data_IF_492902558947
#
_entry.id   IF_492902558947
#
_cell.length_a   1.000
_cell.length_b   1.000
_cell.length_c   1.000
_cell.angle_alpha   90.00
_cell.angle_beta   90.00
_cell.angle_gamma   90.00
#
_symmetry.space_group_name_H-M   'P 1'
#
loop_
_entity.id
_entity.type
_entity.pdbx_description
1 polymer ?
#
# COMPACT_ATOMS: atom_id res chain seq x y z
N UNK A 1 -14.11 -11.54 -2.08
CA UNK A 1 -13.22 -10.97 -1.55
C UNK A 1 -12.26 -10.64 -2.42
N UNK A 2 -11.86 -8.72 -2.07
CA UNK A 2 -10.66 -8.40 -3.13
C UNK A 2 -9.49 -7.91 -2.76
N UNK A 3 -8.13 -8.20 -2.80
CA UNK A 3 -6.81 -7.65 -2.76
C UNK A 3 -6.48 -6.22 -3.90
N UNK A 4 -6.36 -5.22 -3.40
CA UNK A 4 -5.95 -4.14 -4.82
C UNK A 4 -3.82 -4.59 -4.44
N UNK A 5 -3.83 -4.67 -5.68
CA UNK A 5 -2.03 -4.60 -5.73
C UNK A 5 -1.39 -3.90 -6.87
N UNK A 6 -0.49 -3.17 -6.27
CA UNK A 6 0.11 -1.92 -7.59
C UNK A 6 1.66 -2.27 -7.29
N UNK A 7 2.28 -1.94 -8.65
CA UNK A 7 3.91 -2.52 -8.06
C UNK A 7 4.56 -1.00 -10.06
N UNK A 8 5.58 -1.11 -9.69
CA UNK A 8 6.00 -0.38 -10.82
C UNK A 8 6.80 -1.62 -11.47
N UNK A 9 7.12 -1.83 -12.56
CA UNK A 9 7.22 -2.64 -13.99
C UNK A 9 8.18 -1.89 -15.17
N UNK A 10 9.30 -2.33 -15.06
CA UNK A 10 10.23 -1.95 -15.64
C UNK A 10 9.76 -3.02 -17.21
N UNK A 11 9.05 -2.22 -18.60
CA UNK A 11 8.69 -3.11 -19.93
C UNK A 11 10.13 -3.63 -20.77
N UNK A 12 10.77 -2.53 -20.80
CA UNK A 12 12.02 -2.89 -21.27
C UNK A 12 13.35 -2.78 -20.90
N UNK A 13 14.18 -2.87 -21.27
CA UNK A 13 15.62 -2.89 -20.83
C UNK A 13 16.26 -1.40 -20.59
N UNK A 14 15.85 -0.75 -20.99
CA UNK A 14 16.22 1.10 -21.06
C UNK A 14 15.07 1.24 -19.88
N UNK A 15 15.88 2.00 -19.21
CA UNK A 15 14.64 2.74 -17.73
C UNK A 15 13.78 3.58 -18.01
N UNK A 16 14.00 3.94 -19.43
CA UNK A 16 13.13 5.44 -19.88
C UNK A 16 11.39 4.61 -20.31
N UNK A 17 11.68 3.48 -19.55
CA UNK A 17 9.86 2.76 -20.08
C UNK A 17 9.01 2.05 -18.63
N UNK A 18 9.54 2.31 -17.88
CA UNK A 18 8.70 2.02 -16.60
C UNK A 18 6.84 2.43 -16.69
N UNK A 19 6.68 1.65 -16.10
CA UNK A 19 5.13 1.71 -15.87
C UNK A 19 4.65 1.37 -14.18
N UNK A 20 3.77 2.08 -13.80
CA UNK A 20 2.83 1.12 -13.27
C UNK A 20 1.23 0.78 -13.27
N UNK A 21 1.50 -0.57 -12.28
CA UNK A 21 0.17 -1.61 -12.78
C UNK A 21 -0.21 -1.79 -11.78
N UNK A 22 -1.33 -1.07 -11.55
CA UNK A 22 -2.53 -1.94 -10.40
C UNK A 22 -3.05 -3.08 -11.00
N UNK A 23 -3.40 -3.92 -9.97
CA UNK A 23 -4.32 -4.96 -10.15
C UNK A 23 -5.34 -5.62 -8.89
N UNK A 24 -6.27 -5.74 -9.70
CA UNK A 24 -7.86 -6.87 -8.23
C UNK A 24 -7.61 -8.30 -8.33
N UNK A 25 -7.04 -9.04 -7.06
CA UNK A 25 -6.58 -10.00 -6.84
C UNK A 25 -7.90 -10.48 -6.44
N UNK A 26 -8.44 -11.91 -6.85
CA UNK A 26 -9.76 -11.99 -6.33
C UNK A 26 -9.35 -13.36 -5.20
N UNK A 27 -9.80 -13.01 -3.53
CA UNK A 27 -9.07 -13.44 -2.91
C UNK A 27 -9.77 -15.11 -2.29
N UNK A 28 -10.99 -15.14 -2.82
CA UNK A 28 -11.82 -16.24 -2.74
C UNK A 28 -11.40 -17.35 -4.18
N UNK A 29 -10.22 -17.39 -4.50
CA UNK A 29 -9.99 -18.14 -5.62
C UNK A 29 -8.87 -18.89 -4.59
N UNK A 30 -8.25 -20.17 -5.36
CA UNK A 30 -7.27 -21.18 -4.42
C UNK A 30 -5.79 -20.07 -4.43
N UNK A 31 -5.29 -19.96 -3.12
CA UNK A 31 -3.71 -19.90 -4.16
C UNK A 31 -3.07 -19.79 -4.76
N UNK A 32 -2.98 -21.30 -5.41
CA UNK A 32 -2.51 -21.63 -6.80
C UNK A 32 -3.19 -21.09 -7.89
N UNK A 33 -4.40 -20.42 -8.01
CA UNK A 33 -5.09 -19.94 -9.28
C UNK A 33 -5.08 -18.38 -9.28
N UNK A 34 -5.20 -17.60 -7.73
CA UNK A 34 -5.54 -16.37 -8.08
C UNK A 34 -4.91 -14.97 -8.69
N UNK A 35 -3.54 -16.05 -8.52
CA UNK A 35 -2.11 -15.54 -9.08
C UNK A 35 -1.80 -15.41 -10.58
N UNK A 36 -2.70 -16.59 -10.82
CA UNK A 36 -2.60 -16.42 -12.57
C UNK A 36 -3.11 -15.68 -13.57
N UNK A 37 -2.20 -14.96 -14.40
CA UNK A 37 -2.75 -13.88 -15.42
C UNK A 37 -4.02 -13.84 -15.78
N UNK A 38 -4.88 -15.22 -16.00
CA UNK A 38 -6.58 -15.29 -16.63
C UNK A 38 -7.20 -14.98 -15.55
N UNK A 39 -6.87 -14.69 -14.07
CA UNK A 39 -7.95 -14.45 -13.11
C UNK A 39 -7.56 -13.14 -12.06
N UNK A 40 -6.23 -12.59 -12.89
CA UNK A 40 -5.81 -11.05 -12.05
C UNK A 40 -6.49 -10.24 -12.98
N UNK A 41 -7.36 -9.11 -12.35
CA UNK A 41 -7.88 -7.80 -12.88
C UNK A 41 -7.27 -7.07 -12.78
N UNK A 42 -6.75 -6.23 -14.45
CA UNK A 42 -6.00 -5.32 -14.39
C UNK A 42 -7.47 -3.81 -13.68
N UNK A 43 -6.39 -3.21 -13.02
CA UNK A 43 -7.34 -1.99 -12.01
C UNK A 43 -6.59 -0.96 -13.00
N UNK A 44 -5.88 -0.28 -13.25
CA UNK A 44 -5.23 1.04 -13.75
C UNK A 44 -3.65 0.54 -14.54
N UNK A 45 -3.31 1.27 -15.65
CA UNK A 45 -1.80 1.08 -16.14
C UNK A 45 -1.99 2.77 -16.51
N UNK A 46 -0.38 3.39 -15.53
CA UNK A 46 0.23 4.14 -15.54
C UNK A 46 1.49 4.50 -15.94
N UNK A 47 1.09 4.59 -18.11
CA UNK A 47 2.26 5.08 -18.28
C UNK A 47 3.59 5.45 -17.65
N UNK A 48 4.82 5.21 -17.45
CA UNK A 48 5.65 5.88 -17.51
C UNK A 48 6.59 6.77 -18.75
N UNK A 49 7.51 7.57 -18.12
CA UNK A 49 9.26 6.65 -17.22
C UNK A 49 8.86 7.53 -16.00
N UNK A 50 8.08 8.52 -15.89
CA UNK A 50 8.35 9.38 -14.76
C UNK A 50 6.99 8.99 -13.76
N UNK A 51 7.22 8.62 -12.62
CA UNK A 51 5.70 8.60 -11.71
C UNK A 51 5.24 9.96 -11.50
N UNK A 52 3.92 9.49 -11.86
CA UNK A 52 2.93 10.89 -12.15
C UNK A 52 3.11 11.69 -11.03
N UNK A 53 2.38 12.73 -10.96
CA UNK A 53 2.54 13.81 -9.24
C UNK A 53 1.50 13.45 -8.53
N UNK A 54 0.25 13.02 -9.21
CA UNK A 54 -1.34 12.43 -8.74
C UNK A 54 -1.65 11.53 -9.51
N UNK A 55 -0.86 10.44 -8.30
CA UNK A 55 -1.22 9.12 -8.68
C UNK A 55 -2.52 8.64 -8.54
N UNK A 56 -3.36 9.00 -7.32
CA UNK A 56 -4.85 9.21 -7.16
C UNK A 56 -5.82 9.33 -8.13
N UNK A 57 -5.76 10.10 -9.19
CA UNK A 57 -6.11 10.55 -10.11
C UNK A 57 -6.18 9.06 -11.09
N UNK A 58 -5.60 8.46 -11.05
CA UNK A 58 -5.69 7.09 -12.00
C UNK A 58 -5.94 5.98 -11.33
N UNK A 59 -5.56 5.94 -9.69
CA UNK A 59 -6.59 5.11 -9.06
C UNK A 59 -8.16 4.99 -9.02
N UNK A 60 -8.17 6.16 -8.72
CA UNK A 60 -10.10 6.67 -8.55
C UNK A 60 -11.23 5.91 -9.18
N UNK A 61 -10.90 5.67 -10.40
CA UNK A 61 -12.09 5.41 -11.56
C UNK A 61 -11.93 3.92 -10.71
N UNK A 62 -11.39 3.42 -10.66
CA UNK A 62 -11.17 1.64 -9.93
C UNK A 62 -11.50 1.48 -8.94
N UNK A 63 -11.03 2.28 -7.54
CA UNK A 63 -11.77 2.15 -6.66
C UNK A 63 -13.37 2.68 -6.16
N UNK A 64 -13.73 3.53 -7.34
CA UNK A 64 -15.25 4.43 -7.48
C UNK A 64 -16.01 3.10 -7.95
N UNK A 65 -15.50 2.34 -8.90
CA UNK A 65 -16.32 1.11 -9.64
C UNK A 65 -16.34 0.05 -8.49
N UNK A 66 -15.33 -0.28 -7.52
CA UNK A 66 -15.19 -1.31 -6.78
C UNK A 66 -15.96 -0.91 -5.69
N UNK A 67 -16.15 0.36 -5.28
CA UNK A 67 -16.75 1.26 -4.29
C UNK A 67 -18.46 0.99 -4.50
N UNK A 68 -18.90 0.99 -5.40
CA UNK A 68 -20.41 1.01 -6.50
C UNK A 68 -20.79 -0.58 -6.19
N UNK A 69 -20.08 -1.11 -6.81
CA UNK A 69 -19.97 -2.62 -6.69
C UNK A 69 -20.29 -3.63 -5.58
N UNK A 70 -19.45 -2.30 -4.15
CA UNK A 70 -19.95 -2.87 -2.90
C UNK A 70 -21.16 -2.08 -2.23
N UNK A 71 -21.65 -1.34 -2.94
CA UNK A 71 -23.06 -0.79 -2.43
C UNK A 71 -24.26 -1.85 -3.03
N UNK A 72 -24.02 -1.84 -4.78
CA UNK A 72 -25.20 -1.91 -5.49
C UNK A 72 -25.24 -3.06 -5.46
N UNK A 73 -23.85 -4.27 -5.17
CA UNK A 73 -23.76 -5.24 -6.14
C UNK A 73 -23.71 -5.72 -7.48
N UNK A 74 -22.77 -7.14 -7.99
CA UNK A 74 -22.79 -7.26 -9.59
C UNK A 74 -23.88 -8.83 -9.38
N UNK A 75 -24.87 -8.45 -10.31
CA UNK A 75 -25.55 -9.42 -10.69
C UNK A 75 -25.01 -10.51 -12.01
N UNK A 76 -24.58 -11.82 -11.04
CA UNK A 76 -23.86 -12.39 -12.47
C UNK A 76 -25.05 -14.07 -12.08
N UNK A 77 -25.09 -14.67 -13.18
CA UNK A 77 -25.68 -15.80 -13.61
C UNK A 77 -24.72 -17.15 -13.00
N UNK A 78 -25.26 -17.45 -12.28
CA UNK A 78 -24.84 -19.17 -11.91
C UNK A 78 -25.13 -20.14 -13.21
N UNK A 79 -23.98 -20.34 -13.74
CA UNK A 79 -24.60 -21.14 -14.49
C UNK A 79 -24.50 -23.02 -13.93
N UNK A 80 -24.24 -23.19 -12.94
CA UNK A 80 -24.00 -24.15 -12.11
C UNK A 80 -26.10 -24.61 -11.55
N UNK A 81 -26.21 -23.32 -10.42
CA UNK A 81 -27.48 -23.57 -9.84
C UNK A 81 -28.65 -22.52 -11.06
N UNK A 82 -27.94 -22.16 -12.26
CA UNK A 82 -29.18 -21.95 -13.10
C UNK A 82 -30.08 -20.62 -13.11
N UNK A 83 -29.46 -19.60 -12.08
CA UNK A 83 -30.09 -18.66 -11.67
C UNK A 83 -29.11 -17.17 -11.78
N UNK A 84 -29.83 -16.12 -11.64
CA UNK A 84 -28.61 -14.48 -10.91
C UNK A 84 -28.68 -15.18 -9.83
N UNK A 85 -27.37 -14.61 -8.88
CA UNK A 85 -27.16 -14.34 -7.36
C UNK A 85 -26.32 -12.68 -7.36
N UNK A 86 -26.35 -12.14 -6.82
CA UNK A 86 -25.67 -10.90 -6.51
C UNK A 86 -24.95 -10.99 -5.92
N UNK A 87 -23.41 -10.64 -6.45
CA UNK A 87 -22.31 -10.83 -5.43
C UNK A 87 -21.97 -9.49 -5.17
N UNK A 88 -21.36 -9.31 -4.18
CA UNK A 88 -20.77 -7.83 -3.36
C UNK A 88 -19.37 -8.21 -3.41
N UNK A 89 -18.32 -7.54 -3.71
CA UNK A 89 -17.23 -7.80 -3.29
C UNK A 89 -17.14 -7.15 -2.72
N UNK A 90 -16.06 -7.33 -1.43
CA UNK A 90 -15.48 -6.78 -0.41
C UNK A 90 -14.04 -6.67 -0.44
N UNK A 91 -13.64 -5.01 -0.29
CA UNK A 91 -11.89 -4.90 -0.95
C UNK A 91 -11.45 -5.25 1.03
N UNK A 92 -10.43 -5.59 0.62
CA UNK A 92 -9.99 -6.54 1.96
C UNK A 92 -8.93 -5.76 2.60
N UNK A 93 -7.68 -5.53 1.66
CA UNK A 93 -6.24 -4.84 1.74
C UNK A 93 -5.70 -4.21 0.69
N UNK A 94 -4.97 -3.22 0.23
CA UNK A 94 -4.22 -2.70 0.16
C UNK A 94 -2.92 -3.49 -0.23
N UNK A 95 -1.67 -4.31 -0.91
CA UNK A 95 -0.47 -4.38 -1.24
C UNK A 95 0.22 -4.13 -2.17
N UNK A 96 1.57 -3.36 -1.78
CA UNK A 96 2.58 -2.85 -2.48
C UNK A 96 4.00 -3.30 -1.62
N UNK A 97 4.76 -2.91 -2.40
CA UNK A 97 6.12 -2.67 -2.25
C UNK A 97 6.63 -1.32 -0.91
N UNK A 98 7.59 -1.18 -0.69
CA UNK A 98 8.07 -0.49 -0.12
C UNK A 98 8.32 0.97 -0.75
N UNK A 99 8.18 1.07 -1.75
CA UNK A 99 8.38 2.51 -2.60
C UNK A 99 6.28 2.92 -3.19
N UNK A 100 6.20 1.73 -3.50
CA UNK A 100 5.07 2.20 -3.65
C UNK A 100 3.81 1.92 -2.79
N UNK A 101 3.69 1.97 -1.31
CA UNK A 101 2.95 1.92 -0.43
C UNK A 101 2.49 3.10 -0.19
N UNK A 102 3.82 4.11 0.25
CA UNK A 102 3.42 5.10 0.30
C UNK A 102 2.90 6.09 -0.57
N UNK A 103 2.43 5.99 -1.95
CA UNK A 103 1.18 5.88 -2.73
C UNK A 103 -0.22 6.04 -2.14
N UNK A 104 -0.25 4.46 -1.65
CA UNK A 104 -1.34 3.89 -1.36
C UNK A 104 -1.79 4.63 -0.04
N UNK A 105 -0.68 4.62 0.74
CA UNK A 105 -1.39 5.13 2.36
C UNK A 105 -1.26 6.68 2.50
N UNK A 106 -0.88 7.40 1.43
CA UNK A 106 -0.98 8.71 1.45
C UNK A 106 0.71 9.41 2.74
N UNK A 107 0.97 7.87 3.19
CA UNK A 107 2.61 8.30 4.08
C UNK A 107 3.72 8.89 3.82
N UNK A 108 4.48 9.31 4.31
CA UNK A 108 5.82 9.57 4.01
C UNK A 108 6.47 8.52 3.22
N UNK A 109 7.30 8.73 2.36
CA UNK A 109 8.37 7.67 1.89
C UNK A 109 9.26 6.85 3.02
N UNK A 110 9.82 5.95 2.58
CA UNK A 110 9.92 4.75 3.62
C UNK A 110 11.42 5.24 4.19
N UNK A 111 12.65 6.70 3.67
CA UNK A 111 13.48 7.47 4.25
C UNK A 111 12.28 8.60 4.61
N UNK A 112 11.40 8.99 5.19
CA UNK A 112 11.21 9.53 5.62
C UNK A 112 11.39 10.05 7.65
N UNK A 113 10.85 11.22 8.15
CA UNK A 113 11.59 10.86 9.36
C UNK A 113 10.36 9.84 10.12
N UNK A 114 8.99 9.90 9.74
CA UNK A 114 8.02 9.34 10.10
C UNK A 114 7.79 7.97 9.18
N UNK A 115 9.20 7.19 8.21
CA UNK A 115 8.24 6.48 7.33
C UNK A 115 8.45 4.70 7.63
N UNK A 116 7.75 4.63 9.55
CA UNK A 116 7.73 3.60 9.59
C UNK A 116 6.09 2.79 9.12
N UNK A 117 6.05 1.71 8.03
CA UNK A 117 5.20 1.04 7.51
C UNK A 117 3.93 0.37 8.62
N UNK A 118 4.58 0.86 9.28
CA UNK A 118 3.10 -0.03 10.67
C UNK A 118 2.66 1.31 11.62
N UNK A 119 3.16 2.50 10.54
CA UNK A 119 2.31 3.81 11.38
C UNK A 119 2.95 4.00 12.60
N UNK A 120 3.62 3.21 12.85
CA UNK A 120 4.03 3.33 14.84
C UNK A 120 4.25 4.92 15.35
N UNK A 121 4.13 6.13 14.62
CA UNK A 121 4.25 7.44 14.96
C UNK A 121 5.40 7.17 15.55
N UNK A 122 6.52 6.46 15.68
CA UNK A 122 8.11 6.76 16.03
C UNK A 122 8.99 7.37 14.60
N UNK A 123 10.20 8.17 15.18
CA UNK A 123 10.43 8.83 14.41
C UNK A 123 11.96 8.17 13.66
N UNK A 124 12.03 7.69 12.78
CA UNK A 124 13.25 7.28 12.61
C UNK A 124 14.38 8.01 12.83
N UNK A 125 15.85 6.95 12.94
CA UNK A 125 16.98 7.38 12.99
C UNK A 125 17.26 7.82 11.93
N UNK A 126 18.25 9.14 12.45
CA UNK A 126 18.44 9.96 10.98
C UNK A 126 20.30 9.39 10.42
N UNK A 127 20.06 9.33 9.26
CA UNK A 127 21.56 8.83 8.61
C UNK A 127 22.75 9.96 8.36
N UNK A 128 23.30 10.29 9.23
CA UNK A 128 24.08 11.50 9.03
C UNK A 128 24.35 12.16 8.06
N UNK A 129 24.88 13.43 7.43
CA UNK A 129 25.06 13.72 6.08
C UNK A 129 24.53 13.62 5.19
N UNK A 130 23.41 13.02 5.73
CA UNK A 130 22.23 12.80 4.09
C UNK A 130 20.64 13.34 4.81
N UNK A 131 19.48 13.00 4.10
CA UNK A 131 18.16 13.69 4.22
C UNK A 131 17.34 12.39 4.31
N UNK A 132 18.45 10.92 4.75
CA UNK A 132 17.66 9.55 5.13
C UNK A 132 17.23 9.22 6.61
N UNK A 133 16.13 8.82 6.34
CA UNK A 133 15.62 7.92 7.67
C UNK A 133 15.46 6.62 7.83
N UNK A 134 15.68 5.79 8.56
CA UNK A 134 15.62 4.73 8.88
C UNK A 134 14.54 4.20 10.46
N UNK A 135 13.53 3.50 10.00
CA UNK A 135 13.07 2.74 11.45
C UNK A 135 13.74 1.81 11.88
N UNK A 136 14.57 2.63 12.95
CA UNK A 136 15.48 1.13 13.81
C UNK A 136 15.07 2.27 15.34
N UNK A 137 14.58 0.99 16.09
CA UNK A 137 14.27 1.34 17.53
C UNK A 137 15.06 1.24 18.31
N UNK A 138 16.34 0.50 17.94
CA UNK A 138 17.37 0.08 18.73
C UNK A 138 19.03 0.75 18.21
N UNK A 139 19.94 0.85 18.18
CA UNK A 139 21.55 1.42 17.76
C UNK A 139 21.81 0.60 18.01
N UNK A 140 22.29 -0.40 16.46
CA UNK A 140 23.16 -1.20 16.28
C UNK A 140 24.36 -1.30 17.35
N UNK A 141 25.01 -2.43 17.98
CA UNK A 141 26.00 -2.78 18.50
C UNK A 141 27.40 -1.49 18.09
N UNK A 142 27.79 -2.23 16.58
CA UNK A 142 28.80 -1.26 16.08
C UNK A 142 28.41 -0.01 15.62
N UNK A 143 27.41 0.79 16.08
CA UNK A 143 26.74 2.00 15.34
C UNK A 143 28.00 3.24 15.54
N UNK A 144 28.71 3.76 14.90
CA UNK A 144 29.91 4.40 15.08
C UNK A 144 29.74 5.70 14.43
N UNK A 145 29.16 5.81 13.81
CA UNK A 145 28.49 7.54 13.26
C UNK A 145 28.19 8.47 14.23
N UNK A 146 28.66 9.45 14.04
CA UNK A 146 28.71 10.34 15.17
C UNK A 146 27.57 11.22 15.01
N UNK A 147 27.32 11.70 15.56
CA UNK A 147 26.05 13.28 15.60
C UNK A 147 24.88 12.11 14.85
N UNK A 148 24.96 10.92 15.71
CA UNK A 148 23.15 10.27 15.46
C UNK A 148 22.55 10.79 16.89
N UNK A 149 21.41 11.88 17.44
CA UNK A 149 21.12 12.34 18.25
C UNK A 149 20.06 11.66 18.72
N UNK A 150 19.78 10.23 18.31
CA UNK A 150 18.67 9.17 18.34
C UNK A 150 18.88 8.43 19.99
N UNK A 151 18.30 8.62 20.89
CA UNK A 151 17.94 7.63 22.59
C UNK A 151 17.48 6.57 22.09
N UNK A 152 17.85 5.50 22.47
CA UNK A 152 17.26 3.74 22.09
C UNK A 152 16.15 3.81 22.67
N UNK A 153 14.88 3.71 22.50
CA UNK A 153 13.68 3.45 22.86
C UNK A 153 13.75 2.16 23.06
N UNK A 154 13.27 1.86 24.52
CA UNK A 154 12.86 1.00 25.18
C UNK A 154 11.12 0.45 24.63
N UNK A 155 11.07 -0.41 24.25
CA UNK A 155 9.52 -0.56 23.53
C UNK A 155 8.78 -1.18 24.68
N UNK A 156 9.25 -1.16 25.85
CA UNK A 156 8.36 -2.04 26.99
C UNK A 156 8.45 -0.69 27.64
N UNK A 157 8.26 0.52 27.55
CA UNK A 157 7.55 1.48 27.97
C UNK A 157 7.20 2.25 27.34
N UNK A 158 6.96 2.00 26.13
CA UNK A 158 6.03 2.23 24.86
C UNK A 158 4.58 1.38 25.54
N UNK A 159 3.32 2.59 25.84
CA UNK A 159 2.71 1.85 26.18
C UNK A 159 1.75 1.74 25.00
N UNK A 160 1.77 0.24 25.14
CA UNK A 160 0.78 -0.45 23.71
C UNK A 160 -0.34 0.61 23.33
N UNK A 161 -0.59 1.77 22.46
CA UNK A 161 -2.73 1.79 22.62
C UNK A 161 -3.33 0.84 22.97
N UNK A 162 -3.50 1.37 24.43
CA UNK A 162 -5.03 0.32 24.53
C UNK A 162 -5.58 0.26 23.41
N UNK A 163 -6.54 -0.87 23.31
CA UNK A 163 -6.81 -1.11 22.20
C UNK A 163 -8.47 0.19 21.53
N UNK A 164 -7.74 1.23 21.94
CA UNK A 164 -8.97 2.28 21.49
C UNK A 164 -7.68 2.91 20.31
N UNK A 165 -7.60 2.24 19.15
CA UNK A 165 -7.28 2.90 17.68
C UNK A 165 -8.19 3.98 17.46
N UNK A 166 -8.35 5.10 18.45
CA UNK A 166 -8.91 6.43 17.77
C UNK A 166 -8.11 6.67 16.37
N UNK A 167 -8.41 6.42 15.23
CA UNK A 167 -8.12 7.25 14.10
C UNK A 167 -8.15 8.86 14.18
N UNK A 168 -6.74 9.02 14.15
CA UNK A 168 -6.84 10.35 14.44
C UNK A 168 -7.48 10.82 13.48
N UNK A 169 -8.50 12.01 14.07
CA UNK A 169 -9.75 12.48 13.11
C UNK A 169 -8.69 13.63 11.72
N UNK A 170 -7.38 14.01 12.07
CA UNK A 170 -6.41 15.09 11.62
C UNK A 170 -5.96 14.16 10.41
N UNK A 171 -5.90 13.07 10.66
CA UNK A 171 -5.53 12.21 9.02
C UNK A 171 -6.30 12.42 8.12
N UNK A 172 -6.97 13.90 7.63
CA UNK A 172 -7.45 13.90 6.65
C UNK A 172 -6.93 13.65 5.31
N UNK A 173 -7.05 12.62 4.64
CA UNK A 173 -6.09 12.81 3.10
C UNK A 173 -6.25 13.72 3.05
N UNK A 174 -5.60 15.55 2.58
CA UNK A 174 -5.62 16.12 1.55
C UNK A 174 -6.76 15.79 0.44
N UNK A 175 -7.79 16.48 0.43
CA UNK A 175 -8.81 16.56 -0.83
C UNK A 175 -7.39 17.21 -1.92
#
# INVERSE_FOLDING_TARGET
MVEFSVDGAQLYRDKESDCWLGVWVVLDLSPDQRYKMRFVLPACFVPGPNKPDNMESFLLPSFRHVSALQKEGLRVYDGRQQRYITSRPFFAFGAADTVALPVLSGSVRHHGNNGCRLSCGMPGRHKPNTPTYYPVVLQPQNYTVTKCNHVDFDITKLGLPSAEFELNPNSTAAT
#
